data_IF_947749133181
#
_entry.id   IF_947749133181
#
_cell.length_a   1.000
_cell.length_b   1.000
_cell.length_c   1.000
_cell.angle_alpha   90.00
_cell.angle_beta   90.00
_cell.angle_gamma   90.00
#
_symmetry.space_group_name_H-M   'P 1'
#
loop_
_entity.id
_entity.type
_entity.pdbx_description
1 polymer ?
#
# COMPACT_ATOMS: atom_id res chain seq x y z
N UNK A 1 -20.73 -18.06 0.68
CA UNK A 1 -20.33 -16.71 1.48
C UNK A 1 -19.37 -16.24 1.04
N UNK A 2 -19.20 -15.44 -0.18
CA UNK A 2 -17.93 -15.01 -1.20
C UNK A 2 -17.31 -13.89 0.39
N UNK A 3 -16.19 -13.63 0.79
CA UNK A 3 -15.71 -12.74 1.67
C UNK A 3 -15.87 -11.24 0.06
N UNK A 4 -16.09 -10.29 0.38
CA UNK A 4 -15.71 -9.05 -0.10
C UNK A 4 -14.42 -8.83 -0.28
N UNK A 5 -13.66 -9.91 -1.51
CA UNK A 5 -11.95 -9.06 -1.46
C UNK A 5 -12.16 -7.05 -1.93
N UNK A 6 -11.58 -6.75 -0.77
CA UNK A 6 -11.40 -5.25 -1.53
C UNK A 6 -9.97 -5.34 -2.05
N UNK A 7 -9.86 -5.39 -3.56
CA UNK A 7 -8.89 -5.64 -4.48
C UNK A 7 -8.05 -3.90 -4.10
N UNK A 8 -7.05 -4.23 -4.14
CA UNK A 8 -6.24 -2.73 -4.13
C UNK A 8 -5.06 -2.65 -5.37
N UNK A 9 -4.57 -1.88 -6.34
CA UNK A 9 -4.02 -1.79 -7.52
C UNK A 9 -3.17 -0.74 -7.01
N UNK A 10 -2.02 -0.74 -7.19
CA UNK A 10 -0.72 -0.29 -7.24
C UNK A 10 -0.70 0.44 -8.14
N UNK A 11 -0.56 1.69 -7.92
CA UNK A 11 -0.38 3.09 -9.21
C UNK A 11 0.65 4.06 -9.23
N UNK A 12 1.21 3.66 -8.21
CA UNK A 12 2.68 4.83 -7.83
C UNK A 12 3.69 4.38 -6.79
N UNK A 13 4.75 4.45 -6.86
CA UNK A 13 5.81 4.33 -6.20
C UNK A 13 6.70 5.66 -6.00
N UNK A 14 6.64 6.48 -5.37
CA UNK A 14 7.74 6.97 -5.19
C UNK A 14 9.20 7.37 -4.49
N UNK A 15 9.98 7.41 -5.38
CA UNK A 15 11.53 6.83 -4.96
C UNK A 15 12.15 8.55 -4.29
N UNK A 16 11.85 8.85 -3.83
CA UNK A 16 12.25 10.44 -4.00
C UNK A 16 13.37 10.04 -2.39
N UNK A 17 14.18 11.09 -1.97
CA UNK A 17 15.26 10.66 -0.61
C UNK A 17 14.52 10.13 0.79
N UNK A 18 13.63 9.92 0.83
CA UNK A 18 12.59 10.00 1.83
C UNK A 18 12.51 8.41 1.88
N UNK A 19 11.00 8.13 2.91
CA UNK A 19 10.61 6.15 3.12
C UNK A 19 10.00 6.32 1.97
N UNK A 20 10.18 4.80 1.41
CA UNK A 20 9.01 4.52 0.04
C UNK A 20 7.75 4.91 0.44
N UNK A 21 7.12 5.15 -0.64
CA UNK A 21 5.42 5.62 -0.04
C UNK A 21 4.97 5.10 -1.62
N UNK A 22 3.71 3.98 -1.15
CA UNK A 22 2.87 3.85 -1.85
C UNK A 22 1.62 4.02 -2.02
N UNK A 23 1.18 4.33 -3.82
CA UNK A 23 -0.13 4.90 -3.58
C UNK A 23 -0.89 3.51 -4.12
N UNK A 24 -2.23 3.30 -3.28
CA UNK A 24 -3.20 2.51 -3.73
C UNK A 24 -4.71 2.84 -3.96
N UNK A 25 -5.38 2.60 -4.97
CA UNK A 25 -6.71 2.44 -5.00
C UNK A 25 -7.55 1.30 -4.75
N UNK A 26 -8.70 1.11 -4.51
CA UNK A 26 -9.59 0.18 -4.76
C UNK A 26 -10.67 -0.10 -5.80
N UNK A 27 -11.56 -1.10 -5.32
CA UNK A 27 -12.64 -1.26 -6.43
C UNK A 27 -13.67 -0.33 -6.20
N UNK A 28 -13.45 0.11 -5.27
CA UNK A 28 -14.38 1.49 -5.05
C UNK A 28 -14.24 2.94 -5.22
N UNK A 29 -12.91 3.12 -5.88
CA UNK A 29 -12.16 4.38 -6.31
C UNK A 29 -12.01 5.12 -5.10
N UNK A 30 -11.78 4.72 -4.19
CA UNK A 30 -11.21 4.72 -2.67
C UNK A 30 -9.26 5.13 -2.68
N UNK A 31 -8.93 5.92 -2.26
CA UNK A 31 -7.17 6.27 -2.34
C UNK A 31 -6.77 5.93 -0.92
N UNK A 32 -5.60 5.25 -0.71
CA UNK A 32 -4.72 5.01 0.19
C UNK A 32 -3.19 5.44 0.06
N UNK A 33 -2.40 5.83 1.14
CA UNK A 33 -0.96 6.25 1.19
C UNK A 33 -0.56 5.53 2.19
N UNK A 34 0.37 4.42 1.99
CA UNK A 34 1.33 3.59 2.99
C UNK A 34 2.74 4.11 2.78
N UNK A 35 3.44 4.64 3.65
CA UNK A 35 4.67 4.54 4.04
C UNK A 35 5.03 3.51 4.73
N UNK A 36 6.00 2.59 4.00
CA UNK A 36 6.88 1.78 4.03
C UNK A 36 8.30 2.38 5.32
N UNK A 37 8.57 2.25 6.28
CA UNK A 37 9.58 2.04 6.47
C UNK A 37 10.76 0.72 6.40
N UNK A 38 11.98 0.97 6.84
CA UNK A 38 12.73 0.11 6.26
C UNK A 38 13.36 -0.88 7.22
N UNK A 39 12.57 -0.77 8.62
CA UNK A 39 12.11 -1.78 9.83
C UNK A 39 11.97 -2.59 9.45
N UNK A 40 12.80 -3.72 9.12
CA UNK A 40 12.69 -4.98 8.77
C UNK A 40 12.20 -5.55 10.30
N UNK A 41 10.92 -6.07 10.57
CA UNK A 41 10.14 -6.01 11.85
C UNK A 41 10.57 -7.88 11.67
N UNK A 42 11.52 -7.98 12.06
CA UNK A 42 11.96 -9.80 12.67
C UNK A 42 10.64 -10.30 13.75
N UNK A 43 9.77 -10.71 13.20
CA UNK A 43 8.53 -11.84 13.92
C UNK A 43 9.18 -12.97 14.07
N UNK A 44 9.21 -13.42 15.60
CA UNK A 44 10.03 -14.72 15.94
C UNK A 44 8.54 -15.31 16.10
#
# INVERSE_FOLDING_TARGET
>A
MLGRHNTFFLTNFNYGNGPPQYKLHNSKGVTYYITANESYVYVK
#
